data_IF_713440391346
#
_entry.id   IF_713440391346
#
_cell.length_a   1.000
_cell.length_b   1.000
_cell.length_c   1.000
_cell.angle_alpha   90.00
_cell.angle_beta   90.00
_cell.angle_gamma   90.00
#
_symmetry.space_group_name_H-M   'P 1'
#
loop_
_entity.id
_entity.type
_entity.pdbx_description
1 polymer ?
#
# COMPACT_ATOMS: atom_id res chain seq x y z
N UNK A 1 50.52 -56.88 44.12
CA UNK A 1 49.35 -55.71 44.09
C UNK A 1 48.74 -55.87 42.27
N UNK A 2 47.88 -56.43 43.00
CA UNK A 2 46.26 -56.27 41.91
C UNK A 2 45.24 -55.04 42.67
N UNK A 3 45.29 -54.18 42.12
CA UNK A 3 44.06 -53.15 42.82
C UNK A 3 42.84 -54.42 42.23
N UNK A 4 42.15 -54.09 43.67
CA UNK A 4 40.57 -54.97 42.90
C UNK A 4 39.62 -52.94 42.82
N UNK A 5 40.13 -52.49 41.88
CA UNK A 5 39.30 -51.61 41.46
C UNK A 5 37.67 -51.98 41.11
N UNK A 6 37.16 -51.49 42.81
CA UNK A 6 35.66 -51.85 42.74
C UNK A 6 34.99 -50.83 41.98
N UNK A 7 35.07 -50.90 40.66
CA UNK A 7 34.15 -49.90 39.93
C UNK A 7 32.93 -49.72 40.04
N UNK A 8 32.14 -49.52 40.98
CA UNK A 8 30.85 -48.90 41.27
C UNK A 8 30.37 -47.94 40.34
N UNK A 9 29.10 -48.71 39.56
CA UNK A 9 29.15 -47.03 38.82
C UNK A 9 27.57 -46.82 39.57
N UNK A 10 27.48 -45.44 39.59
CA UNK A 10 26.32 -44.94 40.04
C UNK A 10 25.21 -44.52 39.04
N UNK A 11 23.97 -44.64 39.34
CA UNK A 11 22.90 -43.74 38.64
C UNK A 11 22.95 -42.02 38.36
N UNK A 12 23.80 -41.74 38.87
CA UNK A 12 24.28 -40.42 38.24
C UNK A 12 25.05 -40.32 37.38
N UNK A 13 26.00 -40.77 37.11
CA UNK A 13 26.68 -40.72 35.76
C UNK A 13 25.85 -41.19 34.39
N UNK A 14 25.07 -41.68 35.04
CA UNK A 14 23.93 -42.07 33.40
C UNK A 14 23.31 -41.16 33.43
N UNK A 15 23.62 -39.45 32.55
CA UNK A 15 23.01 -38.68 31.73
C UNK A 15 21.76 -39.04 31.08
N UNK A 16 21.32 -39.96 31.11
CA UNK A 16 20.16 -40.09 29.96
C UNK A 16 19.39 -41.10 30.85
N UNK A 17 19.70 -41.78 31.78
CA UNK A 17 18.66 -42.43 32.82
C UNK A 17 18.23 -41.08 34.27
N UNK A 18 19.27 -40.22 34.61
CA UNK A 18 18.99 -39.29 35.21
C UNK A 18 18.11 -37.94 34.92
N UNK A 19 18.21 -37.92 33.38
CA UNK A 19 16.82 -37.00 33.12
C UNK A 19 15.27 -37.42 32.88
N UNK A 20 15.26 -38.89 33.22
CA UNK A 20 14.48 -39.73 33.43
C UNK A 20 14.12 -39.71 35.26
N UNK A 21 14.44 -39.55 35.78
CA UNK A 21 14.33 -39.36 37.60
C UNK A 21 13.22 -38.51 37.85
N UNK A 22 12.04 -38.94 38.50
CA UNK A 22 11.33 -38.01 39.08
C UNK A 22 11.60 -37.63 40.05
N UNK A 23 12.20 -36.66 40.58
CA UNK A 23 12.59 -35.85 41.79
C UNK A 23 11.63 -35.60 42.44
N UNK A 24 10.33 -35.53 42.04
CA UNK A 24 9.14 -34.96 43.00
C UNK A 24 8.25 -36.25 44.08
N UNK A 25 8.68 -37.45 43.01
CA UNK A 25 8.00 -38.42 44.02
C UNK A 25 9.24 -39.28 44.37
N UNK A 26 10.48 -39.09 43.89
CA UNK A 26 11.18 -39.79 44.40
C UNK A 26 12.12 -39.32 45.85
N UNK A 27 11.12 -38.23 46.48
CA UNK A 27 11.81 -37.53 47.63
C UNK A 27 12.36 -38.50 48.32
N UNK A 28 13.74 -38.56 49.06
CA UNK A 28 14.18 -39.40 50.54
C UNK A 28 15.07 -40.08 49.33
N UNK A 29 15.29 -40.47 48.25
CA UNK A 29 15.93 -41.00 47.64
C UNK A 29 17.41 -39.99 46.76
N UNK A 30 18.24 -40.28 46.88
CA UNK A 30 19.67 -39.96 46.45
C UNK A 30 19.70 -40.18 45.41
N UNK A 31 19.99 -39.99 44.13
CA UNK A 31 20.69 -40.60 42.61
C UNK A 31 21.89 -40.97 42.57
N UNK A 32 22.73 -39.61 44.12
CA UNK A 32 24.36 -39.49 43.70
C UNK A 32 24.67 -40.62 44.84
N UNK A 33 23.90 -41.27 44.94
CA UNK A 33 24.13 -43.14 46.18
C UNK A 33 23.80 -44.08 46.04
N UNK A 34 23.10 -44.01 45.07
CA UNK A 34 22.35 -45.25 43.97
C UNK A 34 23.19 -45.85 43.27
N UNK A 35 23.26 -47.08 43.31
CA UNK A 35 24.08 -48.11 41.99
C UNK A 35 23.33 -48.12 40.98
N UNK A 36 23.76 -48.19 39.57
CA UNK A 36 23.06 -48.96 38.36
C UNK A 36 22.45 -50.63 38.62
N UNK A 37 23.20 -51.08 39.15
CA UNK A 37 22.54 -52.09 39.39
C UNK A 37 21.41 -52.67 40.49
N UNK A 38 21.35 -51.30 41.22
CA UNK A 38 20.20 -51.50 42.51
C UNK A 38 19.21 -51.60 42.29
N UNK A 39 18.44 -53.07 42.78
CA UNK A 39 17.01 -53.24 42.76
C UNK A 39 15.61 -52.33 43.23
N UNK A 40 16.39 -51.25 44.06
CA UNK A 40 15.30 -50.13 44.40
C UNK A 40 14.61 -49.55 43.16
N UNK A 41 12.86 -49.63 43.45
CA UNK A 41 11.92 -49.09 42.84
C UNK A 41 12.04 -47.74 43.08
N UNK A 42 12.27 -46.64 42.16
CA UNK A 42 11.62 -45.48 41.85
C UNK A 42 11.07 -44.96 40.77
N UNK A 43 10.50 -43.53 41.17
CA UNK A 43 9.71 -43.29 40.01
C UNK A 43 10.69 -43.06 39.08
N UNK A 44 9.91 -43.27 37.71
CA UNK A 44 11.05 -42.27 36.20
C UNK A 44 9.59 -41.72 35.75
N UNK A 45 10.24 -40.27 34.98
CA UNK A 45 9.27 -39.60 34.18
C UNK A 45 9.67 -39.86 32.68
N UNK A 46 9.34 -40.13 31.57
CA UNK A 46 9.65 -39.88 30.36
C UNK A 46 9.68 -38.06 29.83
N UNK A 47 10.17 -38.57 28.63
CA UNK A 47 10.10 -36.95 27.98
C UNK A 47 8.62 -36.94 27.45
N UNK A 48 7.81 -38.02 27.02
CA UNK A 48 6.15 -37.81 26.76
C UNK A 48 5.46 -37.35 28.22
N UNK A 49 5.90 -37.55 28.99
CA UNK A 49 5.26 -37.22 30.32
C UNK A 49 5.04 -38.31 31.19
N UNK A 50 4.74 -39.44 30.63
CA UNK A 50 4.38 -40.51 31.22
C UNK A 50 5.12 -41.09 32.96
N UNK A 51 4.45 -41.41 33.76
CA UNK A 51 5.42 -41.59 35.05
C UNK A 51 5.02 -42.99 35.23
N UNK A 52 5.98 -44.16 35.83
CA UNK A 52 5.98 -45.13 36.24
C UNK A 52 7.12 -45.73 37.17
N UNK A 53 6.77 -46.55 38.21
CA UNK A 53 7.88 -47.45 38.97
C UNK A 53 8.65 -48.41 38.28
N UNK A 54 10.15 -48.28 38.20
CA UNK A 54 10.80 -49.66 37.98
C UNK A 54 12.30 -49.41 38.59
N UNK A 55 12.75 -50.43 38.77
CA UNK A 55 13.71 -50.75 39.40
C UNK A 55 14.94 -50.11 38.46
N UNK A 56 15.99 -50.01 39.32
CA UNK A 56 17.01 -49.30 38.77
C UNK A 56 17.79 -50.12 37.92
N UNK A 57 18.34 -51.07 38.26
CA UNK A 57 18.60 -52.22 37.66
C UNK A 57 17.97 -52.18 36.36
N UNK A 58 16.87 -52.72 36.03
CA UNK A 58 15.99 -53.21 34.62
C UNK A 58 15.62 -51.83 33.84
N UNK A 59 15.97 -50.86 34.70
CA UNK A 59 15.95 -49.61 33.54
C UNK A 59 17.20 -49.24 32.81
N UNK A 60 18.52 -49.29 33.70
CA UNK A 60 19.78 -49.96 33.11
C UNK A 60 20.19 -50.74 31.70
N UNK A 61 19.32 -51.77 32.32
CA UNK A 61 19.38 -53.01 31.21
C UNK A 61 18.21 -52.71 29.99
N UNK A 62 17.78 -51.62 30.12
CA UNK A 62 17.03 -51.12 29.05
C UNK A 62 15.68 -50.81 28.90
N UNK A 63 15.06 -51.60 30.09
CA UNK A 63 13.30 -51.53 29.61
C UNK A 63 12.66 -50.28 29.74
N UNK A 64 12.02 -50.26 28.76
CA UNK A 64 11.74 -48.54 28.47
C UNK A 64 10.67 -48.59 29.09
N UNK A 65 10.59 -47.45 29.09
CA UNK A 65 8.94 -46.69 29.71
C UNK A 65 7.66 -47.34 28.91
N UNK A 66 7.02 -48.13 29.89
CA UNK A 66 5.67 -48.74 29.41
C UNK A 66 4.20 -48.15 28.81
N UNK A 67 4.24 -46.56 28.74
CA UNK A 67 3.37 -45.76 28.29
C UNK A 67 3.77 -45.74 27.22
N UNK A 68 5.22 -45.43 26.47
CA UNK A 68 5.14 -45.05 25.45
C UNK A 68 5.79 -46.47 24.28
N UNK A 69 6.15 -47.69 25.06
CA UNK A 69 6.50 -48.47 24.58
C UNK A 69 5.57 -49.95 24.21
N UNK A 70 4.62 -50.02 25.82
CA UNK A 70 3.74 -51.53 25.45
C UNK A 70 2.79 -51.28 24.23
N UNK A 71 2.40 -51.92 23.65
CA UNK A 71 1.48 -52.77 22.77
C UNK A 71 0.62 -52.67 23.21
N UNK A 72 -0.10 -53.22 24.72
CA UNK A 72 -1.35 -52.83 25.53
C UNK A 72 -1.82 -51.48 25.73
N UNK A 73 -2.83 -50.97 26.16
CA UNK A 73 -3.59 -50.39 26.71
C UNK A 73 -3.41 -49.87 28.32
N UNK A 74 -2.56 -49.61 28.71
CA UNK A 74 -2.41 -49.32 30.31
C UNK A 74 -3.68 -47.99 30.85
N UNK A 75 -4.39 -48.26 31.34
CA UNK A 75 -5.25 -47.33 32.16
C UNK A 75 -4.28 -46.31 33.30
N UNK A 76 -4.12 -45.03 32.90
CA UNK A 76 -3.84 -43.87 33.81
C UNK A 76 -2.34 -43.87 33.49
N UNK A 77 -2.09 -44.46 32.12
CA UNK A 77 -0.50 -44.25 31.84
C UNK A 77 -0.93 -44.17 30.12
N UNK A 78 -1.49 -44.58 29.26
CA UNK A 78 -1.42 -44.51 27.81
C UNK A 78 -2.62 -44.70 27.10
N UNK A 79 -3.74 -44.41 27.79
CA UNK A 79 -5.18 -44.89 27.56
C UNK A 79 -5.07 -43.24 27.04
N UNK A 80 -6.20 -43.14 26.21
CA UNK A 80 -6.77 -41.90 25.54
C UNK A 80 -7.21 -40.79 26.21
N UNK A 81 -7.87 -41.46 27.75
CA UNK A 81 -8.15 -39.88 28.47
C UNK A 81 -6.98 -39.86 29.54
N UNK A 82 -6.17 -40.50 29.59
CA UNK A 82 -5.22 -39.72 30.23
C UNK A 82 -4.12 -39.01 29.47
N UNK A 83 -3.63 -39.32 28.23
CA UNK A 83 -3.04 -38.90 27.52
C UNK A 83 -3.53 -37.72 26.66
N UNK A 84 -5.06 -37.45 26.53
CA UNK A 84 -6.15 -36.27 25.71
C UNK A 84 -7.18 -36.27 26.25
N UNK A 85 -7.01 -35.45 27.52
CA UNK A 85 -8.33 -35.77 28.32
C UNK A 85 -9.36 -34.71 27.37
N UNK A 86 -8.57 -33.77 27.37
CA UNK A 86 -10.30 -32.61 26.72
C UNK A 86 -10.98 -33.99 25.24
N UNK A 87 -10.26 -34.55 24.69
CA UNK A 87 -10.42 -35.28 23.64
C UNK A 87 -11.70 -36.50 23.77
N UNK A 88 -11.69 -37.08 25.19
CA UNK A 88 -11.78 -38.09 25.72
C UNK A 88 -13.38 -37.37 26.15
N UNK A 89 -13.77 -35.83 26.56
CA UNK A 89 -14.87 -35.49 26.49
C UNK A 89 -15.51 -34.94 25.28
N UNK A 90 -14.94 -35.48 24.43
CA UNK A 90 -16.15 -35.82 23.15
C UNK A 90 -16.30 -37.16 22.50
N UNK A 91 -16.03 -38.02 23.39
CA UNK A 91 -16.71 -39.53 23.30
C UNK A 91 -18.22 -39.60 23.55
N UNK A 92 -19.02 -40.24 22.30
CA UNK A 92 -19.98 -40.54 22.78
C UNK A 92 -20.33 -41.61 23.53
N UNK A 93 -20.64 -41.37 24.79
CA UNK A 93 -21.23 -42.90 25.27
C UNK A 93 -22.05 -43.97 25.42
N UNK A 94 -23.28 -42.95 24.96
CA UNK A 94 -24.55 -43.31 24.29
C UNK A 94 -24.42 -44.19 23.22
N UNK A 95 -23.99 -43.97 21.91
CA UNK A 95 -22.95 -44.48 20.71
C UNK A 95 -21.86 -45.86 20.78
N UNK A 96 -21.17 -45.91 21.71
CA UNK A 96 -20.14 -46.57 21.76
C UNK A 96 -20.50 -47.55 23.23
N UNK A 97 -21.54 -47.61 23.45
CA UNK A 97 -21.69 -48.50 24.06
C UNK A 97 -20.95 -48.76 25.90
N UNK A 98 -20.19 -50.25 26.17
CA UNK A 98 -19.38 -50.44 27.02
C UNK A 98 -17.98 -49.52 26.74
N UNK A 99 -17.19 -49.31 25.35
CA UNK A 99 -16.46 -49.07 25.11
C UNK A 99 -16.03 -47.47 25.61
N UNK A 100 -14.96 -47.26 26.91
CA UNK A 100 -14.83 -46.19 27.16
C UNK A 100 -12.84 -45.58 26.69
N UNK A 101 -12.96 -44.43 26.55
CA UNK A 101 -11.56 -43.72 26.48
C UNK A 101 -10.53 -44.75 26.98
N UNK A 102 -10.86 -44.77 28.72
CA UNK A 102 -9.23 -45.71 29.24
C UNK A 102 -9.25 -47.02 28.58
N UNK A 103 -9.94 -47.40 27.83
CA UNK A 103 -9.77 -49.07 26.78
C UNK A 103 -8.91 -49.00 26.07
N UNK A 104 -8.41 -47.83 25.37
CA UNK A 104 -8.33 -47.27 23.85
C UNK A 104 -6.84 -46.14 23.96
N UNK A 105 -5.90 -46.33 22.53
CA UNK A 105 -5.17 -45.40 22.92
C UNK A 105 -5.61 -44.52 22.08
N UNK A 106 -4.55 -43.25 22.07
CA UNK A 106 -4.51 -42.44 21.24
C UNK A 106 -4.13 -42.51 19.82
N UNK A 107 -3.21 -43.40 19.48
CA UNK A 107 -2.78 -43.58 18.06
C UNK A 107 -3.67 -45.13 17.18
N UNK A 108 -4.62 -45.49 18.11
CA UNK A 108 -5.71 -46.51 17.82
C UNK A 108 -6.15 -46.25 16.16
N UNK A 109 -6.34 -47.06 15.58
CA UNK A 109 -7.28 -47.21 13.95
C UNK A 109 -8.59 -47.58 14.11
N UNK A 110 -9.05 -47.72 15.25
CA UNK A 110 -10.19 -48.20 15.50
C UNK A 110 -10.95 -47.15 15.28
N UNK A 111 -12.42 -46.67 14.58
CA UNK A 111 -13.49 -45.75 14.50
C UNK A 111 -14.32 -46.16 15.54
N UNK A 112 -15.00 -44.90 16.41
CA UNK A 112 -15.71 -44.46 17.48
C UNK A 112 -16.54 -43.62 17.22
N UNK A 113 -17.48 -43.39 17.81
CA UNK A 113 -18.27 -42.56 17.99
C UNK A 113 -18.29 -41.50 18.42
N UNK A 114 -17.99 -40.28 18.08
CA UNK A 114 -17.90 -38.67 19.00
C UNK A 114 -19.00 -37.79 19.19
N UNK A 115 -18.57 -37.14 19.91
CA UNK A 115 -20.09 -35.76 20.22
C UNK A 115 -19.55 -34.94 20.40
N UNK A 116 -19.02 -33.77 19.76
CA UNK A 116 -18.86 -32.18 20.13
C UNK A 116 -19.74 -31.44 21.36
N UNK A 117 -19.51 -30.67 21.48
CA UNK A 117 -19.75 -29.66 22.56
C UNK A 117 -21.83 -29.18 21.97
N UNK A 118 -21.77 -29.13 20.43
CA UNK A 118 -23.27 -28.74 20.04
C UNK A 118 -23.91 -29.37 19.91
N UNK A 119 -23.40 -31.04 20.04
CA UNK A 119 -24.65 -32.21 20.34
C UNK A 119 -24.02 -33.37 18.59
N UNK A 120 -23.57 -32.61 18.52
CA UNK A 120 -23.11 -33.47 16.44
C UNK A 120 -22.67 -34.79 17.26
N UNK A 121 -22.75 -35.91 16.48
CA UNK A 121 -22.12 -37.10 16.55
C UNK A 121 -22.27 -37.93 15.32
N UNK A 122 -20.83 -37.94 15.17
CA UNK A 122 -19.71 -38.34 14.29
C UNK A 122 -19.27 -39.48 14.36
N UNK A 123 -19.13 -40.69 13.41
CA UNK A 123 -17.88 -41.52 13.39
C UNK A 123 -16.45 -41.53 12.99
N UNK A 124 -15.32 -41.28 13.92
CA UNK A 124 -13.84 -41.15 13.07
C UNK A 124 -13.29 -42.02 13.89
N UNK A 125 -12.41 -42.36 13.30
CA UNK A 125 -10.94 -42.53 13.66
C UNK A 125 -10.08 -42.42 15.07
N UNK A 126 -9.75 -42.69 15.60
CA UNK A 126 -9.08 -42.23 17.36
C UNK A 126 -8.06 -41.31 17.41
N UNK A 127 -6.99 -41.93 15.81
CA UNK A 127 -6.06 -41.73 15.22
C UNK A 127 -5.81 -40.50 14.83
N UNK A 128 -6.92 -40.00 13.87
CA UNK A 128 -7.43 -39.33 13.19
C UNK A 128 -7.76 -37.93 14.05
N UNK A 129 -8.33 -38.19 14.92
CA UNK A 129 -8.92 -37.39 15.97
C UNK A 129 -7.95 -36.72 17.20
N UNK A 130 -6.94 -37.42 17.71
CA UNK A 130 -5.85 -37.08 18.26
C UNK A 130 -5.01 -35.91 17.31
N UNK A 131 -5.00 -36.12 15.95
CA UNK A 131 -3.82 -35.50 15.52
C UNK A 131 -4.97 -34.00 14.93
N UNK A 132 -5.80 -33.88 15.29
CA UNK A 132 -6.61 -32.86 15.28
C UNK A 132 -7.80 -32.52 14.26
N UNK A 133 -8.35 -33.65 13.30
CA UNK A 133 -9.64 -33.76 12.62
C UNK A 133 -10.82 -33.25 13.81
N UNK A 134 -11.71 -32.46 13.09
CA UNK A 134 -12.62 -31.78 14.01
C UNK A 134 -14.24 -32.19 13.72
N UNK A 135 -15.21 -31.85 14.18
CA UNK A 135 -16.52 -32.23 14.03
C UNK A 135 -16.52 -31.80 12.34
N UNK A 136 -17.24 -32.78 11.97
CA UNK A 136 -17.52 -32.16 10.37
C UNK A 136 -18.48 -31.52 9.92
N UNK A 137 -19.45 -31.64 10.38
CA UNK A 137 -20.59 -30.51 10.67
C UNK A 137 -19.88 -29.06 10.97
N UNK A 138 -19.40 -29.11 12.18
CA UNK A 138 -18.78 -27.68 12.39
C UNK A 138 -17.66 -27.08 12.03
N UNK A 139 -17.02 -27.88 10.99
CA UNK A 139 -16.45 -27.78 9.81
C UNK A 139 -16.89 -27.40 8.60
N UNK A 140 -18.17 -27.41 8.49
CA UNK A 140 -18.74 -27.31 7.30
C UNK A 140 -18.78 -28.63 6.07
N UNK A 141 -18.01 -29.75 6.08
CA UNK A 141 -17.76 -30.36 5.56
C UNK A 141 -18.79 -31.39 5.54
N UNK A 142 -19.64 -31.31 6.39
CA UNK A 142 -20.49 -32.31 6.05
C UNK A 142 -21.76 -31.41 6.66
N UNK A 143 -23.07 -31.68 5.95
CA UNK A 143 -24.32 -31.04 5.87
C UNK A 143 -25.01 -31.60 6.60
N UNK A 144 -25.31 -30.69 7.97
CA UNK A 144 -27.00 -31.04 9.02
C UNK A 144 -27.81 -29.69 8.94
N UNK A 145 -28.91 -30.35 8.06
CA UNK A 145 -29.75 -29.36 7.67
C UNK A 145 -30.46 -28.95 9.51
N UNK A 146 -30.79 -27.37 9.34
CA UNK A 146 -31.28 -26.52 10.53
C UNK A 146 -29.90 -26.08 10.97
N UNK A 147 -28.82 -26.74 10.94
CA UNK A 147 -27.21 -26.14 11.48
C UNK A 147 -26.41 -25.33 10.42
N UNK A 148 -26.22 -25.85 9.49
CA UNK A 148 -24.86 -25.34 8.52
C UNK A 148 -25.57 -25.37 7.45
N UNK A 149 -26.62 -25.72 6.53
CA UNK A 149 -27.25 -25.23 5.72
C UNK A 149 -27.53 -24.16 5.12
N UNK A 150 -27.39 -23.56 3.90
CA UNK A 150 -27.90 -22.33 3.44
C UNK A 150 -28.99 -21.69 4.00
N UNK A 151 -29.74 -22.19 4.15
CA UNK A 151 -31.46 -21.38 4.75
C UNK A 151 -30.99 -20.83 5.94
N UNK A 152 -30.97 -22.38 6.87
CA UNK A 152 -30.74 -22.00 8.27
C UNK A 152 -29.55 -20.89 8.85
N UNK A 153 -28.62 -20.71 7.66
CA UNK A 153 -27.19 -19.82 8.21
C UNK A 153 -27.93 -18.23 7.49
N UNK A 154 -28.34 -18.15 6.53
CA UNK A 154 -28.74 -17.28 5.23
C UNK A 154 -30.06 -16.97 4.54
N UNK A 155 -31.02 -17.00 5.38
CA UNK A 155 -32.68 -17.57 5.06
C UNK A 155 -32.89 -16.04 3.84
N UNK A 156 -32.44 -14.68 4.08
CA UNK A 156 -32.59 -13.52 3.06
C UNK A 156 -31.96 -13.70 2.08
N UNK A 157 -30.58 -14.75 1.76
CA UNK A 157 -29.69 -14.98 0.92
C UNK A 157 -30.85 -15.87 -0.63
N UNK A 158 -31.22 -16.91 0.26
CA UNK A 158 -32.01 -18.06 -0.44
C UNK A 158 -33.34 -17.59 -1.33
N UNK A 159 -33.92 -16.18 -0.51
CA UNK A 159 -35.01 -15.66 -1.17
C UNK A 159 -34.36 -15.21 -2.74
N UNK A 160 -32.82 -15.15 -2.94
CA UNK A 160 -32.47 -14.81 -4.37
C UNK A 160 -31.56 -15.92 -5.27
N UNK A 161 -31.98 -17.16 -4.63
CA UNK A 161 -32.15 -18.58 -5.09
C UNK A 161 -32.67 -18.70 -6.53
N UNK A 162 -31.93 -19.06 -7.84
CA UNK A 162 -32.57 -19.20 -8.67
C UNK A 162 -32.98 -20.65 -9.13
N UNK A 163 -34.33 -21.24 -8.52
CA UNK A 163 -34.76 -23.04 -8.69
C UNK A 163 -34.75 -22.98 -9.96
N UNK A 164 -35.25 -22.61 -11.24
CA UNK A 164 -35.62 -22.68 -12.23
C UNK A 164 -33.97 -23.37 -12.90
N UNK A 165 -33.33 -22.47 -13.09
CA UNK A 165 -31.47 -22.58 -13.60
C UNK A 165 -30.94 -23.45 -12.65
N UNK A 166 -30.89 -23.68 -10.93
CA UNK A 166 -30.34 -24.72 -10.16
C UNK A 166 -30.59 -26.15 -10.55
N UNK A 167 -31.78 -26.70 -10.92
CA UNK A 167 -32.63 -27.96 -11.13
C UNK A 167 -32.73 -28.71 -9.91
N UNK A 168 -32.36 -29.57 -9.40
CA UNK A 168 -32.67 -30.56 -8.44
C UNK A 168 -31.69 -30.08 -7.16
N UNK A 169 -30.70 -28.93 -7.33
CA UNK A 169 -29.45 -28.38 -6.59
C UNK A 169 -31.00 -27.33 -5.30
N UNK A 170 -30.98 -27.73 -3.80
CA UNK A 170 -32.03 -27.03 -3.15
C UNK A 170 -30.48 -26.10 -2.42
N UNK A 171 -31.09 -25.36 -1.55
CA UNK A 171 -30.28 -24.40 -0.66
C UNK A 171 -29.99 -25.22 0.43
N UNK A 172 -30.55 -26.18 0.70
CA UNK A 172 -31.15 -26.59 2.31
C UNK A 172 -29.53 -27.73 2.28
N UNK A 173 -29.03 -28.55 0.80
CA UNK A 173 -28.60 -29.58 0.45
C UNK A 173 -26.81 -28.27 0.46
N UNK A 174 -26.77 -27.64 0.58
CA UNK A 174 -25.14 -26.77 0.34
C UNK A 174 -24.88 -26.06 1.28
N UNK A 175 -23.81 -25.65 2.01
CA UNK A 175 -23.45 -24.93 3.31
C UNK A 175 -23.03 -23.79 2.57
N UNK A 176 -23.50 -22.38 3.46
CA UNK A 176 -22.70 -21.04 3.30
C UNK A 176 -21.48 -20.97 2.75
N UNK A 177 -20.59 -22.13 3.03
CA UNK A 177 -18.83 -21.95 2.91
C UNK A 177 -18.77 -22.69 1.42
N UNK A 178 -20.06 -23.09 0.85
CA UNK A 178 -19.66 -24.18 -0.51
C UNK A 178 -18.71 -23.46 -2.05
N UNK A 179 -17.88 -23.47 -2.65
CA UNK A 179 -17.38 -23.31 -3.58
C UNK A 179 -18.31 -23.86 -4.84
N UNK A 180 -19.48 -24.21 -4.67
CA UNK A 180 -20.28 -24.40 -5.65
C UNK A 180 -20.62 -23.14 -6.15
N UNK A 181 -21.03 -23.07 -7.81
CA UNK A 181 -21.31 -21.89 -8.16
C UNK A 181 -23.08 -22.25 -9.06
N UNK A 182 -23.31 -21.14 -8.59
CA UNK A 182 -25.11 -21.48 -8.78
C UNK A 182 -25.81 -20.28 -9.11
N UNK A 183 -27.13 -20.44 -9.87
CA UNK A 183 -27.50 -19.05 -10.01
C UNK A 183 -28.54 -18.70 -9.76
N UNK A 184 -28.05 -17.04 -9.17
CA UNK A 184 -29.18 -16.22 -8.77
C UNK A 184 -29.84 -15.44 -9.21
N UNK A 185 -30.84 -14.83 -8.53
CA UNK A 185 -32.01 -13.98 -8.89
C UNK A 185 -32.42 -13.22 -8.06
N UNK A 186 -32.16 -12.11 -8.46
CA UNK A 186 -32.81 -10.70 -7.39
C UNK A 186 -34.01 -10.42 -7.71
N UNK A 187 -34.51 -9.09 -7.02
CA UNK A 187 -35.46 -8.92 -6.86
C UNK A 187 -36.12 -7.79 -8.07
N UNK A 188 -35.13 -7.72 -8.72
CA UNK A 188 -35.13 -6.67 -10.05
C UNK A 188 -35.01 -7.28 -11.45
N UNK A 189 -34.92 -8.91 -11.09
CA UNK A 189 -35.34 -9.95 -11.74
C UNK A 189 -33.84 -10.21 -12.84
N UNK A 190 -32.84 -9.60 -12.33
CA UNK A 190 -31.63 -9.82 -13.60
C UNK A 190 -30.88 -11.31 -12.49
N UNK A 191 -30.53 -12.21 -13.35
CA UNK A 191 -29.94 -13.87 -13.08
C UNK A 191 -28.68 -13.74 -13.37
N UNK A 192 -27.96 -14.33 -12.83
CA UNK A 192 -26.49 -14.43 -12.56
C UNK A 192 -26.02 -15.58 -11.58
N UNK A 193 -24.63 -16.19 -12.19
CA UNK A 193 -23.62 -17.13 -11.96
C UNK A 193 -23.06 -16.65 -10.61
N UNK A 194 -22.78 -16.70 -9.44
CA UNK A 194 -22.06 -16.65 -8.51
C UNK A 194 -21.70 -17.81 -7.30
N UNK A 195 -20.20 -17.69 -7.05
CA UNK A 195 -20.50 -18.73 -6.11
C UNK A 195 -21.34 -18.52 -4.73
N UNK A 196 -21.68 -19.67 -3.75
CA UNK A 196 -21.83 -19.61 -2.93
C UNK A 196 -21.27 -18.64 -1.73
N UNK A 197 -20.16 -19.18 -1.58
CA UNK A 197 -19.18 -18.40 -0.48
C UNK A 197 -18.75 -16.72 -0.82
N UNK A 198 -18.76 -16.87 -2.22
CA UNK A 198 -18.52 -15.41 -2.48
C UNK A 198 -19.98 -14.04 -2.02
N UNK A 199 -21.19 -14.78 -2.12
CA UNK A 199 -22.89 -14.19 -1.79
C UNK A 199 -22.82 -14.21 -0.71
N UNK A 200 -22.42 -14.98 0.36
CA UNK A 200 -22.34 -15.27 1.95
C UNK A 200 -21.38 -14.12 2.71
N UNK A 201 -20.37 -13.89 1.75
CA UNK A 201 -19.67 -13.04 2.31
C UNK A 201 -20.26 -11.26 1.97
N UNK A 202 -21.03 -10.92 0.99
CA UNK A 202 -21.76 -9.83 1.06
C UNK A 202 -22.08 -9.14 -0.48
N UNK A 203 -21.26 -10.63 -1.72
CA UNK A 203 -21.71 -9.84 -3.15
C UNK A 203 -22.96 -9.69 -3.24
N UNK A 204 -23.34 -8.51 -3.91
CA UNK A 204 -24.77 -8.57 -4.79
C UNK A 204 -24.61 -8.73 -6.31
N UNK A 205 -26.02 -8.27 -6.62
CA UNK A 205 -25.71 -8.21 -8.07
C UNK A 205 -25.02 -7.84 -8.90
N UNK A 206 -24.71 -8.33 -9.66
CA UNK A 206 -23.42 -7.40 -10.77
C UNK A 206 -24.05 -6.41 -11.46
N UNK A 207 -25.70 -6.52 -11.67
CA UNK A 207 -26.21 -6.04 -12.82
C UNK A 207 -26.32 -4.51 -12.14
N UNK A 208 -27.13 -4.68 -10.73
CA UNK A 208 -27.52 -3.97 -9.31
C UNK A 208 -26.39 -3.02 -9.58
N UNK A 209 -25.57 -3.53 -9.14
CA UNK A 209 -23.65 -2.76 -8.59
C UNK A 209 -22.97 -2.14 -9.66
N UNK A 210 -24.17 -1.87 -11.19
CA UNK A 210 -23.26 -1.69 -12.33
C UNK A 210 -22.06 -2.53 -12.92
N UNK A 211 -21.71 -3.34 -12.30
CA UNK A 211 -20.40 -4.34 -12.53
C UNK A 211 -20.68 -4.80 -13.88
N UNK A 212 -21.95 -5.39 -13.97
CA UNK A 212 -22.51 -6.06 -15.60
C UNK A 212 -22.83 -4.58 -16.34
N UNK A 213 -23.06 -4.73 -17.63
CA UNK A 213 -23.94 -4.32 -18.52
C UNK A 213 -25.44 -4.66 -18.63
N UNK A 214 -26.48 -3.52 -19.03
CA UNK A 214 -27.64 -3.83 -18.88
C UNK A 214 -28.00 -3.15 -20.19
N UNK A 215 -28.44 -3.67 -21.48
CA UNK A 215 -28.07 -2.38 -22.86
C UNK A 215 -29.56 -2.15 -22.31
N UNK A 216 -29.52 -0.41 -22.99
CA UNK A 216 -30.57 0.50 -22.70
C UNK A 216 -30.38 1.34 -21.15
N UNK A 217 -29.82 1.07 -19.91
CA UNK A 217 -30.37 1.17 -18.63
C UNK A 217 -29.14 1.98 -18.15
N UNK A 218 -27.58 0.70 -17.93
CA UNK A 218 -26.28 0.91 -17.64
C UNK A 218 -25.36 0.53 -18.34
N UNK A 219 -25.38 0.31 -19.69
CA UNK A 219 -24.36 0.55 -20.41
C UNK A 219 -23.68 2.17 -20.90
N UNK A 220 -22.67 1.76 -21.37
CA UNK A 220 -21.60 3.30 -21.63
C UNK A 220 -22.41 3.61 -22.75
N UNK A 221 -22.84 3.45 -23.71
CA UNK A 221 -23.75 4.07 -25.07
C UNK A 221 -24.96 4.85 -24.39
N UNK A 222 -25.75 4.20 -23.51
CA UNK A 222 -27.18 4.94 -22.90
C UNK A 222 -27.18 5.83 -22.11
N UNK A 223 -25.69 5.79 -20.87
CA UNK A 223 -25.40 6.38 -19.86
C UNK A 223 -24.76 7.98 -20.29
N UNK A 224 -23.83 7.63 -21.06
CA UNK A 224 -22.67 8.38 -21.78
C UNK A 224 -21.97 8.52 -23.11
N UNK A 225 -23.35 8.83 -23.76
CA UNK A 225 -22.74 8.87 -25.32
C UNK A 225 -21.82 10.38 -25.84
N UNK A 226 -21.87 11.35 -25.12
CA UNK A 226 -20.30 12.13 -24.94
C UNK A 226 -19.51 11.66 -24.91
N UNK A 227 -18.74 10.31 -24.21
CA UNK A 227 -18.01 9.28 -24.48
C UNK A 227 -17.55 8.92 -25.61
N UNK A 228 -19.16 8.22 -26.23
CA UNK A 228 -18.65 7.73 -27.97
C UNK A 228 -17.72 8.56 -28.88
N UNK A 229 -18.15 9.60 -28.39
CA UNK A 229 -17.30 10.84 -29.50
C UNK A 229 -15.97 10.56 -29.47
N UNK A 230 -15.14 9.78 -28.73
CA UNK A 230 -14.14 9.61 -27.91
C UNK A 230 -14.13 8.30 -28.31
N UNK A 231 -14.41 7.42 -28.25
CA UNK A 231 -14.46 5.72 -28.55
C UNK A 231 -13.18 5.57 -29.60
N UNK A 232 -12.36 5.02 -29.71
CA UNK A 232 -12.25 4.55 -31.19
C UNK A 232 -12.31 3.03 -30.96
N UNK A 233 -13.14 3.11 -32.41
CA UNK A 233 -14.00 1.63 -32.61
C UNK A 233 -13.23 0.57 -33.33
N UNK A 234 -11.77 1.17 -34.01
CA UNK A 234 -10.94 0.33 -34.81
C UNK A 234 -9.96 -0.42 -33.65
N UNK A 235 -9.78 0.25 -32.89
CA UNK A 235 -8.48 -0.43 -31.92
C UNK A 235 -9.26 -1.01 -30.55
N UNK A 236 -11.07 -0.94 -30.74
CA UNK A 236 -12.03 -1.56 -29.74
C UNK A 236 -12.64 -2.66 -30.58
N UNK A 237 -12.44 -3.29 -31.47
CA UNK A 237 -13.03 -3.86 -32.43
C UNK A 237 -13.65 -5.69 -31.36
N UNK A 238 -14.84 -5.53 -31.61
CA UNK A 238 -15.20 -6.61 -30.66
C UNK A 238 -15.46 -6.07 -29.17
N UNK A 239 -15.36 -4.90 -28.38
CA UNK A 239 -15.94 -4.22 -27.73
C UNK A 239 -16.96 -3.11 -27.90
N UNK A 240 -18.04 -3.63 -27.81
CA UNK A 240 -19.31 -2.75 -27.95
C UNK A 240 -19.73 -1.87 -26.92
N UNK A 241 -19.91 -0.39 -26.89
CA UNK A 241 -20.13 0.41 -25.88
C UNK A 241 -21.65 0.14 -24.95
N UNK A 242 -22.62 -0.08 -26.21
CA UNK A 242 -23.65 -1.21 -25.75
C UNK A 242 -24.08 -2.14 -24.87
N UNK A 243 -23.01 -3.07 -24.46
CA UNK A 243 -22.72 -4.37 -23.95
C UNK A 243 -21.75 -3.72 -22.52
N UNK A 244 -20.82 -2.77 -22.20
CA UNK A 244 -20.19 -2.54 -21.06
C UNK A 244 -20.92 -1.58 -20.31
N UNK A 245 -20.82 -1.82 -19.50
CA UNK A 245 -20.67 -1.07 -18.24
C UNK A 245 -20.58 0.16 -18.14
N UNK A 246 -21.09 1.76 -17.74
CA UNK A 246 -20.55 2.50 -17.74
C UNK A 246 -19.46 2.99 -16.51
N UNK A 247 -19.58 2.55 -15.96
CA UNK A 247 -18.39 2.00 -14.65
C UNK A 247 -17.19 0.80 -14.86
N UNK A 248 -17.37 0.31 -15.84
CA UNK A 248 -16.22 -0.90 -16.00
C UNK A 248 -14.77 -0.47 -15.91
N UNK A 249 -14.27 -1.20 -15.16
CA UNK A 249 -12.87 -1.50 -14.78
C UNK A 249 -11.84 -1.58 -16.39
N UNK A 250 -12.69 -2.16 -17.46
CA UNK A 250 -12.18 -2.71 -18.63
C UNK A 250 -10.98 -1.26 -19.10
N UNK A 251 -9.88 -1.38 -19.65
CA UNK A 251 -9.38 -0.54 -19.98
C UNK A 251 -9.85 -0.55 -21.77
N UNK A 252 -10.09 0.38 -22.37
CA UNK A 252 -10.36 0.53 -24.08
C UNK A 252 -9.56 1.70 -24.44
N UNK A 253 -9.75 1.60 -26.02
CA UNK A 253 -8.82 2.69 -26.47
C UNK A 253 -9.63 4.11 -26.56
N UNK A 254 -8.95 5.02 -26.53
CA UNK A 254 -9.74 6.75 -26.84
C UNK A 254 -9.12 7.36 -27.74
N UNK A 255 -9.32 8.07 -28.32
CA UNK A 255 -9.35 9.25 -29.45
C UNK A 255 -10.00 9.96 -29.22
N UNK A 256 -9.37 11.39 -29.11
CA UNK A 256 -9.78 12.86 -28.61
C UNK A 256 -9.63 13.64 -30.17
N UNK A 257 -10.55 14.47 -30.35
CA UNK A 257 -10.81 15.46 -31.56
C UNK A 257 -9.21 15.95 -32.05
N UNK A 258 -7.95 15.92 -31.32
CA UNK A 258 -7.21 16.47 -31.56
C UNK A 258 -6.21 14.49 -32.52
N UNK A 259 -6.77 14.00 -32.67
CA UNK A 259 -6.29 12.63 -32.64
C UNK A 259 -5.56 12.21 -31.74
N UNK A 260 -4.80 12.28 -31.21
CA UNK A 260 -4.29 11.65 -29.80
C UNK A 260 -5.20 10.31 -29.39
N UNK A 261 -4.50 9.26 -29.38
CA UNK A 261 -4.70 7.75 -28.87
C UNK A 261 -4.34 7.52 -27.51
N UNK A 262 -5.13 6.89 -26.42
CA UNK A 262 -4.67 6.25 -25.15
C UNK A 262 -5.24 5.31 -24.81
N UNK A 263 -4.96 4.47 -24.08
CA UNK A 263 -5.89 3.26 -23.32
C UNK A 263 -6.03 3.94 -21.86
N UNK A 264 -7.48 4.21 -21.75
CA UNK A 264 -7.97 4.41 -20.30
C UNK A 264 -9.19 3.39 -19.85
N UNK A 265 -8.94 2.80 -18.29
CA UNK A 265 -10.24 2.70 -17.93
C UNK A 265 -11.75 3.35 -18.14
N UNK A 266 -13.04 2.70 -18.65
CA UNK A 266 -14.18 3.50 -18.87
C UNK A 266 -15.05 4.19 -17.61
N UNK A 267 -14.45 3.43 -16.57
CA UNK A 267 -14.66 4.34 -15.27
C UNK A 267 -14.17 5.34 -14.57
N UNK A 268 -12.84 5.67 -15.71
CA UNK A 268 -11.73 6.71 -15.14
C UNK A 268 -12.17 7.97 -16.12
N UNK A 269 -12.56 7.16 -17.39
CA UNK A 269 -13.63 8.53 -18.57
C UNK A 269 -15.42 8.89 -17.52
N UNK A 270 -15.51 8.17 -17.00
CA UNK A 270 -16.38 8.59 -16.41
C UNK A 270 -16.35 9.85 -15.34
N UNK A 271 -15.24 9.81 -14.46
CA UNK A 271 -14.86 10.50 -13.45
C UNK A 271 -14.15 11.92 -14.59
N UNK A 272 -14.28 11.85 -15.41
CA UNK A 272 -13.75 13.25 -16.17
C UNK A 272 -12.65 13.00 -16.46
N UNK A 273 -11.35 12.07 -16.31
CA UNK A 273 -10.09 11.63 -16.88
C UNK A 273 -10.21 12.00 -18.16
N UNK A 274 -9.58 12.72 -19.27
CA UNK A 274 -8.97 12.51 -20.85
C UNK A 274 -8.16 12.57 -21.03
N UNK A 275 -7.66 13.30 -22.14
CA UNK A 275 -6.48 12.72 -22.94
C UNK A 275 -5.21 13.82 -21.92
N UNK A 276 -4.54 12.47 -21.79
CA UNK A 276 -2.93 12.78 -20.81
C UNK A 276 -2.36 14.01 -21.86
N UNK A 277 -2.38 13.83 -23.35
CA UNK A 277 -1.78 15.27 -23.94
C UNK A 277 -2.44 16.22 -23.94
N UNK A 278 -3.35 16.47 -24.51
CA UNK A 278 -4.33 17.76 -24.43
C UNK A 278 -4.22 18.33 -22.78
N UNK A 279 -4.21 17.73 -21.78
CA UNK A 279 -4.27 18.43 -20.31
C UNK A 279 -2.70 18.74 -19.96
N UNK A 280 -1.49 18.44 -20.71
CA UNK A 280 -0.39 18.44 -20.65
C UNK A 280 0.47 17.81 -19.37
N UNK A 281 -0.52 16.43 -19.02
CA UNK A 281 -0.08 15.89 -18.03
C UNK A 281 0.99 14.49 -18.57
N UNK A 282 1.05 14.52 -20.04
CA UNK A 282 2.13 13.77 -20.88
C UNK A 282 2.48 14.62 -21.70
N UNK A 283 4.16 14.58 -21.70
CA UNK A 283 4.53 15.62 -23.05
C UNK A 283 4.97 14.72 -24.11
N UNK A 284 4.93 15.23 -25.10
CA UNK A 284 5.12 14.52 -26.59
C UNK A 284 5.85 15.28 -27.66
N UNK A 285 7.10 15.49 -27.45
CA UNK A 285 7.75 16.46 -28.33
C UNK A 285 7.14 16.21 -30.14
N UNK A 286 7.21 17.45 -30.66
CA UNK A 286 6.16 17.72 -31.69
C UNK A 286 5.06 18.06 -31.56
N UNK A 287 4.26 17.94 -29.98
CA UNK A 287 2.93 18.19 -30.15
C UNK A 287 2.50 19.24 -29.13
N UNK A 288 2.67 18.75 -27.44
CA UNK A 288 3.00 20.03 -26.62
C UNK A 288 3.87 20.33 -25.64
N UNK A 289 5.78 20.31 -26.54
CA UNK A 289 5.88 20.58 -25.88
C UNK A 289 6.27 22.31 -25.78
N UNK A 290 7.04 22.99 -25.10
CA UNK A 290 7.39 24.17 -25.09
C UNK A 290 8.06 24.87 -26.87
N UNK A 291 8.43 23.70 -27.55
CA UNK A 291 9.67 23.94 -28.13
C UNK A 291 8.45 24.13 -29.41
N UNK A 292 7.41 23.09 -29.65
CA UNK A 292 6.56 23.12 -30.44
C UNK A 292 5.32 24.23 -30.01
N UNK A 293 4.80 24.05 -29.11
CA UNK A 293 3.87 25.19 -28.64
C UNK A 293 3.99 27.08 -28.92
N UNK A 294 5.46 26.99 -28.65
CA UNK A 294 6.02 28.01 -28.57
C UNK A 294 7.60 28.43 -29.22
N UNK A 295 8.07 28.49 -30.37
CA UNK A 295 9.44 28.39 -30.56
C UNK A 295 10.37 29.36 -30.09
N UNK A 296 9.64 30.67 -30.04
CA UNK A 296 10.55 31.86 -29.89
C UNK A 296 10.81 32.20 -28.15
N UNK A 297 9.85 31.39 -27.31
CA UNK A 297 10.48 31.56 -26.08
C UNK A 297 11.03 30.29 -25.85
N UNK A 298 11.43 29.18 -26.43
CA UNK A 298 12.05 28.29 -26.54
C UNK A 298 13.50 28.41 -26.90
N UNK A 299 13.56 29.63 -27.82
CA UNK A 299 14.93 30.18 -28.48
C UNK A 299 15.74 30.68 -27.39
N UNK A 300 15.05 31.89 -26.15
CA UNK A 300 15.92 32.14 -25.20
C UNK A 300 15.86 31.65 -23.93
N UNK A 301 16.26 29.89 -24.21
CA UNK A 301 16.51 28.73 -23.37
C UNK A 301 17.75 29.14 -23.14
N UNK A 302 18.45 28.65 -21.60
CA UNK A 302 19.80 28.52 -21.83
C UNK A 302 20.33 27.35 -21.41
N UNK A 303 20.60 26.29 -22.34
CA UNK A 303 21.13 24.92 -22.49
C UNK A 303 22.20 24.80 -21.40
N UNK A 304 22.89 25.64 -21.49
CA UNK A 304 24.52 25.20 -20.69
C UNK A 304 23.54 25.04 -19.17
N UNK A 305 22.82 26.45 -18.64
CA UNK A 305 22.46 26.01 -16.79
C UNK A 305 21.15 25.15 -16.98
N UNK A 306 20.33 24.69 -18.19
CA UNK A 306 19.54 23.97 -17.25
C UNK A 306 19.57 22.49 -18.09
N UNK A 307 20.59 21.76 -17.91
CA UNK A 307 21.31 20.43 -18.16
C UNK A 307 20.45 19.76 -17.74
N UNK A 308 20.26 18.60 -18.47
CA UNK A 308 19.31 17.38 -18.59
C UNK A 308 17.79 17.85 -18.75
N UNK A 309 17.23 19.06 -19.09
CA UNK A 309 16.23 19.90 -19.22
C UNK A 309 15.89 20.08 -20.23
N UNK A 310 15.55 20.22 -21.27
CA UNK A 310 15.04 21.06 -22.90
C UNK A 310 13.71 21.23 -23.07
N UNK A 311 13.86 22.71 -23.65
CA UNK A 311 12.42 22.75 -24.35
C UNK A 311 11.47 21.84 -24.61
N UNK A 312 11.74 20.68 -25.01
CA UNK A 312 11.32 19.39 -25.75
C UNK A 312 10.89 18.18 -24.43
N UNK A 313 10.85 18.81 -23.35
CA UNK A 313 10.55 17.90 -22.26
C UNK A 313 9.11 18.80 -20.97
N UNK A 314 8.51 19.86 -21.38
CA UNK A 314 8.48 20.92 -20.54
C UNK A 314 6.97 21.36 -21.33
N UNK A 315 5.57 21.57 -21.39
CA UNK A 315 4.40 22.42 -21.18
C UNK A 315 5.00 23.50 -21.33
N UNK A 316 4.39 24.61 -22.21
CA UNK A 316 4.56 26.23 -22.30
C UNK A 316 4.05 26.83 -21.06
N UNK A 317 2.80 25.96 -20.13
CA UNK A 317 2.45 26.49 -18.91
C UNK A 317 2.85 26.08 -17.87
N UNK A 318 4.09 25.05 -18.02
CA UNK A 318 4.81 24.60 -16.72
C UNK A 318 5.22 25.89 -15.83
N UNK A 319 4.83 25.50 -14.04
CA UNK A 319 5.52 26.35 -13.44
C UNK A 319 7.06 26.07 -12.66
N UNK A 320 7.72 25.08 -13.49
CA UNK A 320 9.08 24.89 -13.54
C UNK A 320 9.62 26.35 -13.64
N UNK A 321 10.98 26.58 -12.74
CA UNK A 321 11.85 27.92 -12.78
C UNK A 321 13.06 27.23 -14.13
N UNK A 322 13.66 27.69 -14.47
CA UNK A 322 14.72 27.51 -15.53
C UNK A 322 15.29 28.86 -15.92
N UNK A 323 16.70 28.45 -16.46
CA UNK A 323 17.73 29.79 -16.93
C UNK A 323 17.39 29.78 -18.41
N UNK A 324 17.01 30.99 -18.82
CA UNK A 324 16.96 32.10 -19.59
C UNK A 324 18.41 32.87 -20.04
N UNK A 325 18.21 33.23 -20.95
CA UNK A 325 19.45 33.87 -22.03
C UNK A 325 18.48 34.60 -22.96
N UNK A 326 18.12 35.88 -22.67
CA UNK A 326 17.71 36.79 -23.80
C UNK A 326 18.46 37.34 -24.70
N UNK A 327 18.13 38.05 -25.45
CA UNK A 327 19.11 38.20 -27.28
C UNK A 327 19.94 39.25 -26.79
N UNK A 328 20.03 39.85 -25.92
CA UNK A 328 21.25 40.86 -25.36
C UNK A 328 22.24 40.02 -24.49
N UNK A 329 21.79 38.53 -24.30
CA UNK A 329 23.15 37.92 -23.64
C UNK A 329 22.83 37.60 -22.43
N UNK A 330 21.89 38.20 -21.55
CA UNK A 330 21.70 38.14 -19.85
C UNK A 330 21.24 37.30 -19.82
N UNK A 331 21.60 36.53 -18.99
CA UNK A 331 21.34 35.28 -18.01
C UNK A 331 20.41 35.67 -17.05
N UNK A 332 18.91 34.39 -16.83
CA UNK A 332 18.45 35.11 -15.79
C UNK A 332 17.75 33.87 -15.23
N UNK A 333 16.73 33.50 -14.06
CA UNK A 333 16.05 32.39 -13.86
C UNK A 333 14.55 33.12 -13.77
N UNK A 334 13.64 32.23 -14.70
CA UNK A 334 12.19 32.36 -14.52
C UNK A 334 11.27 31.71 -14.88
N UNK A 335 9.62 31.41 -14.35
CA UNK A 335 9.31 30.41 -14.32
C UNK A 335 8.36 30.34 -15.79
N UNK A 336 8.61 29.38 -16.74
CA UNK A 336 8.02 29.12 -17.54
C UNK A 336 6.88 29.72 -17.61
N UNK A 337 5.68 29.30 -17.65
CA UNK A 337 4.18 29.60 -17.44
C UNK A 337 3.95 31.55 -16.88
N UNK A 338 4.85 31.95 -16.75
CA UNK A 338 4.89 33.51 -16.15
C UNK A 338 5.72 34.40 -17.40
N UNK A 339 6.65 33.51 -17.99
CA UNK A 339 7.05 34.20 -19.41
C UNK A 339 6.39 33.78 -20.57
N UNK A 340 5.44 32.50 -20.51
CA UNK A 340 5.12 32.75 -21.96
C UNK A 340 3.57 33.46 -21.87
N UNK A 341 2.48 33.12 -20.71
CA UNK A 341 1.31 34.25 -20.49
C UNK A 341 1.47 35.53 -20.50
N UNK A 342 2.18 35.68 -19.38
CA UNK A 342 2.62 37.39 -18.98
C UNK A 342 3.55 37.93 -19.66
N UNK A 343 4.29 37.05 -20.18
CA UNK A 343 5.39 37.65 -21.39
C UNK A 343 6.43 38.34 -20.71
N UNK A 344 6.48 37.91 -19.33
CA UNK A 344 7.25 38.46 -18.59
C UNK A 344 8.48 38.63 -19.29
N UNK A 345 9.64 39.64 -19.56
CA UNK A 345 10.61 40.18 -20.06
C UNK A 345 11.66 39.68 -19.35
N UNK A 346 13.15 39.96 -19.69
CA UNK A 346 14.97 39.63 -19.21
C UNK A 346 14.50 41.21 -17.85
N UNK A 347 14.48 41.11 -16.71
CA UNK A 347 14.87 41.92 -15.60
C UNK A 347 15.58 42.89 -15.72
N UNK A 348 17.01 42.63 -16.61
CA UNK A 348 18.13 43.26 -16.53
C UNK A 348 17.59 44.22 -17.78
N UNK A 349 17.28 43.71 -19.00
CA UNK A 349 16.71 44.46 -20.49
C UNK A 349 15.16 45.94 -19.58
N UNK A 350 14.80 45.16 -18.51
CA UNK A 350 13.61 46.01 -18.24
C UNK A 350 13.96 46.25 -16.90
N UNK A 351 15.47 46.77 -16.33
CA UNK A 351 15.99 48.00 -15.07
C UNK A 351 15.17 47.46 -13.75
N UNK A 352 14.34 46.15 -14.03
CA UNK A 352 13.75 45.48 -12.77
C UNK A 352 15.06 44.74 -11.77
N UNK A 353 16.12 44.50 -12.61
CA UNK A 353 17.22 44.27 -11.68
C UNK A 353 18.41 44.77 -12.13
N UNK A 354 19.38 45.72 -11.88
CA UNK A 354 20.50 46.08 -11.83
C UNK A 354 21.62 45.45 -11.65
N UNK A 355 22.41 45.02 -12.87
CA UNK A 355 24.05 44.97 -12.86
C UNK A 355 24.89 45.48 -12.91
N UNK A 356 25.91 46.09 -12.08
CA UNK A 356 26.61 46.97 -12.10
C UNK A 356 27.84 46.17 -13.34
N UNK A 357 28.14 46.83 -14.50
CA UNK A 357 28.74 46.99 -15.96
C UNK A 357 28.16 46.65 -16.56
N UNK A 358 26.73 46.57 -16.96
CA UNK A 358 26.00 46.38 -17.52
C UNK A 358 24.50 47.34 -17.78
N UNK A 359 23.62 47.86 -16.45
CA UNK A 359 22.56 48.46 -17.15
C UNK A 359 22.25 49.91 -16.00
N UNK A 360 23.23 49.64 -15.20
CA UNK A 360 23.72 50.47 -14.03
C UNK A 360 23.83 52.11 -14.48
N UNK A 361 23.56 52.90 -13.77
CA UNK A 361 23.68 54.74 -13.89
C UNK A 361 25.22 54.85 -14.38
N UNK A 362 26.35 53.82 -13.80
CA UNK A 362 27.98 54.62 -13.61
C UNK A 362 28.11 53.97 -15.14
N UNK A 363 28.30 52.86 -15.35
CA UNK A 363 28.08 52.09 -16.74
C UNK A 363 27.37 53.15 -17.76
N UNK A 364 26.01 53.14 -17.92
CA UNK A 364 25.65 53.87 -18.89
C UNK A 364 25.35 55.23 -19.35
N UNK A 365 25.47 56.14 -18.31
CA UNK A 365 25.93 57.44 -18.30
C UNK A 365 27.32 58.18 -17.11
N UNK A 366 27.98 57.67 -16.99
CA UNK A 366 29.56 57.97 -16.94
C UNK A 366 29.75 59.61 -16.38
N UNK A 367 29.12 60.52 -17.23
CA UNK A 367 28.67 61.94 -16.90
C UNK A 367 27.69 62.01 -16.47
N UNK A 368 27.01 62.04 -16.02
CA UNK A 368 26.06 62.15 -14.90
C UNK A 368 26.55 61.59 -13.68
N UNK A 369 26.82 60.05 -13.64
CA UNK A 369 27.39 59.58 -12.21
C UNK A 369 28.57 60.38 -12.04
N UNK A 370 29.53 61.37 -12.35
CA UNK A 370 30.11 61.81 -11.76
C UNK A 370 30.11 63.29 -11.16
N UNK A 371 28.54 63.43 -11.49
CA UNK A 371 27.62 64.80 -10.62
C UNK A 371 27.06 64.07 -9.52
N UNK A 372 27.37 62.72 -9.43
CA UNK A 372 26.96 62.17 -7.87
C UNK A 372 27.37 62.47 -6.37
N UNK A 373 26.18 63.20 -5.47
CA UNK A 373 26.70 63.54 -4.19
C UNK A 373 26.96 62.35 -3.54
N UNK A 374 28.45 61.69 -3.42
CA UNK A 374 29.21 60.46 -2.41
C UNK A 374 28.42 60.82 -1.43
N UNK A 375 28.98 62.14 -0.28
CA UNK A 375 28.88 61.93 0.73
C UNK A 375 27.44 62.00 1.71
N UNK A 376 26.65 62.70 0.54
CA UNK A 376 25.41 63.06 1.05
C UNK A 376 24.53 61.72 0.77
N UNK A 377 24.94 60.73 -0.38
CA UNK A 377 23.45 59.51 -0.86
C UNK A 377 23.98 58.78 0.32
N UNK A 378 24.84 58.98 1.61
CA UNK A 378 24.72 57.62 2.35
C UNK A 378 24.64 56.16 2.05
N UNK A 379 26.08 55.97 1.62
CA UNK A 379 26.21 54.56 0.79
C UNK A 379 25.36 53.89 -0.69
N UNK A 380 24.01 54.66 -0.77
CA UNK A 380 23.95 54.75 -2.52
C UNK A 380 24.75 55.14 -3.49
N UNK A 381 25.16 53.88 -4.59
CA UNK A 381 25.81 54.29 -5.63
C UNK A 381 25.31 54.57 -7.09
N UNK A 382 25.67 54.99 -8.02
CA UNK A 382 25.42 54.86 -9.51
C UNK A 382 25.46 53.85 -9.85
N UNK A 383 26.36 52.64 -9.69
CA UNK A 383 26.11 51.72 -9.66
C UNK A 383 24.88 50.13 -9.32
N UNK A 384 24.32 50.81 -8.50
CA UNK A 384 23.67 50.33 -8.00
C UNK A 384 22.13 51.01 -8.26
N UNK A 385 21.71 51.63 -9.40
CA UNK A 385 20.50 52.20 -9.93
C UNK A 385 20.00 52.50 -11.55
N UNK A 386 19.28 52.59 -11.43
CA UNK A 386 18.82 52.68 -13.24
C UNK A 386 19.03 54.08 -13.54
N UNK A 387 19.71 54.61 -15.06
CA UNK A 387 19.25 55.66 -15.19
C UNK A 387 18.22 56.13 -15.44
N UNK A 388 17.05 55.33 -15.77
CA UNK A 388 15.87 55.88 -15.81
C UNK A 388 14.99 55.78 -13.98
N UNK A 389 15.70 55.76 -13.34
CA UNK A 389 15.06 55.38 -11.74
C UNK A 389 14.36 56.81 -11.52
N UNK A 390 13.35 57.04 -10.84
CA UNK A 390 12.73 57.96 -10.07
C UNK A 390 12.82 58.29 -8.74
N UNK A 391 14.03 57.40 -8.44
CA UNK A 391 14.42 57.98 -6.89
C UNK A 391 15.29 58.98 -7.10
N UNK A 392 14.83 59.87 -5.86
CA UNK A 392 15.35 61.12 -5.44
C UNK A 392 17.01 61.29 -4.77
N UNK A 393 18.12 61.68 -5.58
CA UNK A 393 19.39 61.53 -4.89
C UNK A 393 19.62 63.03 -4.76
N UNK A 394 20.93 63.20 -4.09
CA UNK A 394 21.93 64.03 -4.27
C UNK A 394 22.43 64.48 -5.10
N UNK A 395 22.66 65.36 -5.91
CA UNK A 395 23.95 65.88 -7.11
C UNK A 395 24.54 66.97 -6.59
N UNK A 396 25.48 67.20 -7.10
CA UNK A 396 26.71 68.21 -6.89
C UNK A 396 27.68 68.47 -8.11
N UNK A 397 27.56 69.58 -8.93
CA UNK A 397 27.69 69.95 -10.21
C UNK A 397 29.45 70.25 -10.15
N UNK A 398 29.98 71.12 -10.77
CA UNK A 398 31.57 71.51 -11.07
C UNK A 398 31.48 72.32 -10.34
N UNK A 399 30.24 73.73 -10.34
CA UNK A 399 30.36 74.82 -9.57
C UNK A 399 30.19 74.60 -7.95
N UNK A 400 30.15 73.76 -7.20
CA UNK A 400 30.08 72.87 -6.08
C UNK A 400 28.33 73.09 -5.32
N UNK A 401 27.30 73.53 -6.45
CA UNK A 401 26.14 73.54 -6.39
C UNK A 401 25.85 72.19 -5.72
N UNK A 402 24.58 71.95 -4.48
CA UNK A 402 24.11 70.59 -4.41
C UNK A 402 22.96 70.77 -4.63
N UNK A 403 21.95 69.98 -4.89
CA UNK A 403 20.53 69.67 -4.90
C UNK A 403 19.62 68.23 -5.00
N UNK A 404 18.66 68.34 -4.69
CA UNK A 404 17.70 67.26 -4.73
C UNK A 404 17.35 66.82 -6.06
N UNK A 405 17.25 65.74 -6.81
CA UNK A 405 16.48 65.58 -8.22
C UNK A 405 16.36 64.04 -8.53
N UNK A 406 15.65 63.27 -9.14
CA UNK A 406 15.30 62.39 -9.33
C UNK A 406 16.07 61.72 -10.12
N UNK A 407 16.89 60.76 -10.91
CA UNK A 407 17.45 60.38 -11.20
C UNK A 407 17.15 60.28 -12.77
N UNK A 408 15.95 59.61 -13.55
CA UNK A 408 15.08 59.79 -14.38
C UNK A 408 15.34 61.38 -14.82
N UNK A 409 14.85 62.37 -13.77
CA UNK A 409 14.84 63.89 -14.64
C UNK A 409 16.72 64.53 -15.05
N UNK A 410 17.29 64.31 -14.16
CA UNK A 410 18.72 64.53 -14.58
C UNK A 410 19.38 63.53 -15.65
N UNK A 411 18.83 61.79 -16.00
CA UNK A 411 19.02 61.31 -17.45
C UNK A 411 18.48 62.44 -18.81
N UNK A 412 17.24 62.86 -18.19
CA UNK A 412 16.56 63.71 -19.35
C UNK A 412 17.11 65.41 -19.70
N UNK A 413 18.24 65.52 -18.99
CA UNK A 413 18.79 67.15 -18.99
C UNK A 413 18.51 67.63 -18.49
N UNK A 414 17.96 67.78 -17.34
CA UNK A 414 17.45 68.15 -16.13
C UNK A 414 18.61 68.92 -15.51
N UNK A 415 19.74 69.84 -15.70
CA UNK A 415 21.09 70.28 -14.99
C UNK A 415 20.71 70.99 -13.50
N UNK A 416 21.68 71.27 -13.49
CA UNK A 416 22.16 72.14 -11.86
C UNK A 416 20.90 73.97 -11.70
N UNK A 417 19.93 73.46 -11.31
CA UNK A 417 19.03 74.70 -11.10
C UNK A 417 19.31 76.00 -10.61
N UNK A 418 20.42 75.82 -9.72
CA UNK A 418 21.39 76.89 -10.09
C UNK A 418 22.09 77.39 -10.82
N UNK A 419 22.80 76.84 -11.35
CA UNK A 419 23.43 77.18 -12.47
C UNK A 419 22.55 77.85 -13.75
N UNK A 420 21.27 77.25 -13.45
CA UNK A 420 20.21 77.65 -14.62
C UNK A 420 19.47 79.20 -14.39
N UNK A 421 19.88 79.63 -13.17
CA UNK A 421 19.18 80.82 -12.43
C UNK A 421 17.76 80.92 -11.84
N UNK A 422 17.62 79.39 -11.47
CA UNK A 422 16.34 78.93 -11.28
C UNK A 422 16.30 78.94 -9.56
N UNK A 423 15.38 79.96 -8.37
CA UNK A 423 15.36 79.42 -7.13
C UNK A 423 15.21 78.35 -6.42
N UNK A 424 15.98 77.53 -5.90
CA UNK A 424 15.84 76.76 -5.36
C UNK A 424 15.72 76.93 -4.12
N UNK A 425 14.26 76.16 -3.33
CA UNK A 425 14.15 76.24 -2.00
C UNK A 425 15.08 75.69 -1.07
N UNK A 426 16.18 76.45 -0.25
CA UNK A 426 17.00 75.72 0.38
C UNK A 426 16.51 74.95 1.32
N UNK A 427 16.31 73.33 1.32
CA UNK A 427 16.24 72.33 2.11
C UNK A 427 17.16 72.22 3.27
N UNK A 428 16.82 72.56 4.07
CA UNK A 428 17.59 72.84 5.39
C UNK A 428 18.45 71.27 5.56
N UNK A 429 19.86 71.55 6.22
CA UNK A 429 20.60 70.75 6.90
C UNK A 429 19.91 70.44 7.74
N UNK A 430 19.32 68.45 7.64
CA UNK A 430 19.92 67.84 9.06
C UNK A 430 20.44 66.44 8.28
#
# INVERSE_FOLDING_TARGET
MKKIENNKSYISANKKLIKEWNFKKNLGKNPTILLEDSEEIVWWKCEKGHEWQESISKRVKGKKCPGCFSRRVIEGLNDLKTIKPNLALEWDYEKNGNLKPENVKCASNRKVWWKCKKGHSWEAVISSRYYGTKCPVCTNKTIEIGFNDLVSKYPELVKEWNYEKNNSLIPENVTANSNRKVWWKCKKGHEWEAVICARTRGNKCPYCAGHKAIKGLNDLASKRPDLLLQWNYEKNEGIYPDEISFKSHKKVWWKCEKGHEWESQISAREKGNGCAVCSNKKIIKGINDLATTNPKLAEEWNYEKNVGLTPYDVPSGSNKRVWWKCEKGHEFEGVINTRNYKKSGCPVCSNRKIIPGINDLKTLNPKLASEWNYKRNKGLKPNKVACGSNKVVWWKCRKDHEWLCSINDRNQGHNCPICQGKRVKEINKI
#
